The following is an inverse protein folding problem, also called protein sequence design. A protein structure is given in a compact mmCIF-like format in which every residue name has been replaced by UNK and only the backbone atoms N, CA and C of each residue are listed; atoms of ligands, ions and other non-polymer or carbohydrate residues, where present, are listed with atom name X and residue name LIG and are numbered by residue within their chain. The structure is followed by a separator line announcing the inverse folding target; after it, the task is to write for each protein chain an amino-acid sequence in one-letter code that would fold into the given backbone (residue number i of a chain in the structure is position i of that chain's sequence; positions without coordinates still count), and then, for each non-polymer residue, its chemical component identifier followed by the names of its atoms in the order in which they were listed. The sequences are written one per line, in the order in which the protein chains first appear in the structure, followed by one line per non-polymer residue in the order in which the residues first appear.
data_IF_829870977999
#
_entry.id   IF_829870977999
#
_cell.length_a   1.000
_cell.length_b   1.000
_cell.length_c   1.000
_cell.angle_alpha   90.00
_cell.angle_beta   90.00
_cell.angle_gamma   90.00
#
_symmetry.space_group_name_H-M   'P 1'
#
loop_
_entity.id
_entity.type
_entity.pdbx_description
1 polymer ?
#
# COMPACT_ATOMS: atom_id res chain seq x y z
N UNK A 1 -10.25 -12.43 4.84
CA UNK A 1 -9.25 -12.84 5.59
C UNK A 1 -8.43 -12.42 3.92
N UNK A 2 -7.66 -11.16 3.60
CA UNK A 2 -6.83 -10.53 2.96
C UNK A 2 -5.40 -11.41 2.49
N UNK A 3 -5.25 -12.39 1.87
CA UNK A 3 -4.09 -12.62 1.21
C UNK A 3 -3.50 -12.38 -0.12
N UNK A 4 -2.08 -11.75 -0.16
CA UNK A 4 -1.56 -11.38 -1.48
C UNK A 4 -0.06 -12.51 -2.00
N UNK A 5 0.37 -12.73 -2.92
CA UNK A 5 1.05 -13.11 -3.30
C UNK A 5 2.60 -11.93 -3.21
N UNK A 6 3.86 -12.31 -2.41
CA UNK A 6 4.57 -11.25 -2.71
C UNK A 6 5.14 -11.04 -3.83
N UNK A 7 5.25 -11.27 -4.85
CA UNK A 7 5.57 -10.99 -6.24
C UNK A 7 4.43 -9.91 -6.90
N UNK A 8 2.99 -10.29 -6.42
CA UNK A 8 1.91 -9.13 -6.67
C UNK A 8 2.14 -7.46 -6.20
N UNK A 9 2.52 -8.26 -4.65
CA UNK A 9 2.90 -6.98 -3.88
C UNK A 9 3.90 -6.34 -4.39
N UNK A 10 5.35 -6.59 -5.19
CA UNK A 10 6.31 -6.34 -5.39
C UNK A 10 5.84 -5.28 -6.76
N UNK A 11 5.31 -5.72 -8.01
CA UNK A 11 4.63 -5.24 -8.81
C UNK A 11 3.39 -4.15 -8.25
N UNK A 12 2.55 -3.88 -7.65
CA UNK A 12 1.57 -3.33 -7.17
C UNK A 12 2.27 -1.74 -6.26
N UNK A 13 3.88 -2.17 -5.68
CA UNK A 13 4.27 -1.55 -4.76
C UNK A 13 5.17 -0.54 -5.55
N UNK A 14 5.72 -0.99 -6.87
CA UNK A 14 6.52 -0.72 -7.88
C UNK A 14 8.05 -0.70 -6.99
N UNK A 15 8.54 -1.73 -6.12
CA UNK A 15 9.49 -2.04 -5.20
C UNK A 15 10.65 -2.56 -5.98
N UNK A 16 11.63 -3.05 -5.41
CA UNK A 16 12.49 -3.77 -5.51
C UNK A 16 11.77 -5.33 -4.21
N UNK A 17 12.34 -6.72 -4.56
CA UNK A 17 11.81 -7.29 -4.33
C UNK A 17 12.81 -7.43 -2.84
N UNK A 18 13.88 -7.32 -2.65
CA UNK A 18 14.74 -6.98 -1.01
C UNK A 18 13.99 -6.24 -0.54
N UNK A 19 13.48 -4.92 -0.51
CA UNK A 19 12.68 -4.09 -0.02
C UNK A 19 11.33 -4.39 0.17
N UNK A 20 10.30 -5.10 -0.60
CA UNK A 20 9.67 -5.89 0.09
C UNK A 20 9.75 -7.30 0.79
N UNK A 21 10.77 -8.00 0.83
CA UNK A 21 10.77 -8.72 1.66
C UNK A 21 11.24 -8.49 3.08
N UNK A 22 12.25 -7.59 3.28
CA UNK A 22 12.43 -6.90 4.46
C UNK A 22 11.44 -6.20 5.37
N UNK A 23 10.81 -5.46 4.43
CA UNK A 23 8.68 -4.93 5.04
C UNK A 23 8.14 -6.43 5.40
N UNK A 24 8.14 -7.22 4.90
CA UNK A 24 7.39 -8.34 5.23
C UNK A 24 7.41 -8.77 6.19
N UNK A 25 9.15 -9.65 6.45
CA UNK A 25 9.62 -9.89 8.08
C UNK A 25 9.77 -8.93 8.82
N UNK A 26 9.17 -7.53 8.73
CA UNK A 26 9.54 -6.81 9.95
C UNK A 26 7.96 -6.49 10.35
N UNK A 27 7.13 -7.19 9.28
CA UNK A 27 5.15 -7.11 9.57
C UNK A 27 4.68 -8.19 10.59
N UNK A 28 6.31 -9.69 9.63
CA UNK A 28 5.71 -10.80 10.33
C UNK A 28 6.02 -10.78 11.67
N UNK A 29 6.85 -10.27 12.25
CA UNK A 29 8.12 -10.19 13.56
C UNK A 29 7.11 -9.37 14.09
N UNK A 30 5.92 -8.60 13.70
CA UNK A 30 5.07 -7.81 14.57
C UNK A 30 3.20 -8.17 14.61
N UNK A 31 3.62 -9.31 14.07
CA UNK A 31 2.45 -10.07 14.12
C UNK A 31 0.84 -9.87 13.43
N UNK A 32 1.35 -8.32 12.61
CA UNK A 32 0.80 -8.09 11.27
C UNK A 32 0.30 -8.86 9.89
N UNK A 33 1.27 -9.83 10.15
CA UNK A 33 1.14 -11.05 9.07
C UNK A 33 1.40 -12.35 9.16
N UNK A 34 0.91 -13.33 8.40
CA UNK A 34 1.43 -14.36 8.31
C UNK A 34 1.74 -14.77 7.11
N UNK A 35 3.03 -15.41 6.76
CA UNK A 35 3.55 -15.61 5.51
C UNK A 35 3.46 -17.59 5.47
N UNK A 36 3.10 -17.21 4.03
CA UNK A 36 3.10 -19.11 3.32
C UNK A 36 3.82 -19.18 2.31
N UNK A 37 4.75 -20.35 2.54
CA UNK A 37 4.93 -20.97 1.19
C UNK A 37 4.37 -22.18 0.86
N UNK A 38 3.86 -22.15 -0.55
CA UNK A 38 2.89 -22.93 -0.80
C UNK A 38 3.71 -23.66 -1.87
N UNK A 39 4.24 -25.00 -2.14
CA UNK A 39 4.47 -25.79 -2.84
C UNK A 39 6.09 -26.39 -2.44
N UNK A 40 6.24 -27.60 -3.02
CA UNK A 40 7.81 -28.39 -3.32
C UNK A 40 8.84 -27.80 -3.92
N UNK A 41 9.14 -26.40 -4.51
CA UNK A 41 10.39 -25.48 -5.17
C UNK A 41 10.43 -24.30 -3.96
N UNK A 42 9.61 -23.71 -2.98
CA UNK A 42 9.82 -22.13 -2.02
C UNK A 42 9.42 -20.70 -2.98
N UNK A 43 8.64 -21.39 -4.13
CA UNK A 43 8.74 -20.22 -5.05
C UNK A 43 7.40 -19.37 -5.16
N UNK A 44 6.70 -19.78 -4.34
CA UNK A 44 5.06 -19.12 -4.13
C UNK A 44 4.98 -18.45 -2.79
N UNK A 45 5.63 -17.59 -2.12
CA UNK A 45 5.03 -17.02 -1.09
C UNK A 45 3.96 -16.23 -1.16
N UNK A 46 3.07 -16.01 -0.15
CA UNK A 46 2.04 -15.32 0.28
C UNK A 46 2.20 -14.58 1.24
N UNK A 47 1.22 -14.00 1.52
CA UNK A 47 1.46 -13.28 2.94
C UNK A 47 -0.15 -12.87 3.09
N UNK A 48 -0.58 -13.09 4.26
CA UNK A 48 -1.79 -13.27 5.27
C UNK A 48 -1.72 -12.26 6.01
N UNK A 49 -2.85 -10.62 5.60
CA UNK A 49 -3.00 -9.63 6.76
C UNK A 49 -3.76 -10.23 7.74
N UNK A 50 -3.24 -10.78 9.13
CA UNK A 50 -3.75 -10.95 10.63
C UNK A 50 -4.99 -10.78 11.05
N UNK A 51 -5.60 -10.54 12.00
CA UNK A 51 -6.66 -9.80 12.82
C UNK A 51 -6.16 -8.69 13.42
N UNK A 52 -4.78 -9.04 14.41
CA UNK A 52 -4.14 -7.75 14.62
C UNK A 52 -3.75 -6.90 13.49
N UNK A 53 -2.70 -7.55 12.95
CA UNK A 53 -2.88 -6.11 11.32
C UNK A 53 -3.64 -5.82 10.75
N UNK A 54 -5.04 -5.69 10.86
CA UNK A 54 -6.55 -5.70 10.48
C UNK A 54 -6.32 -4.15 11.37
N UNK A 55 -6.38 -4.50 12.63
CA UNK A 55 -7.04 -3.66 13.88
C UNK A 55 -6.11 -2.30 13.97
N UNK A 56 -4.83 -3.17 13.67
CA UNK A 56 -3.75 -1.79 13.22
C UNK A 56 -3.67 -0.50 12.15
N UNK A 57 -4.53 -1.11 11.15
CA UNK A 57 -4.83 -0.37 9.81
C UNK A 57 -5.78 0.08 10.28
N UNK A 58 -7.41 -0.42 10.81
CA UNK A 58 -8.20 1.01 11.20
C UNK A 58 -7.34 2.01 12.20
N UNK A 59 -7.10 1.47 13.41
CA UNK A 59 -6.46 2.48 13.92
C UNK A 59 -5.44 3.31 13.42
N UNK A 60 -4.54 3.16 12.28
CA UNK A 60 -3.61 3.59 11.84
C UNK A 60 -4.40 4.43 10.56
N UNK A 61 -5.41 4.33 9.86
CA UNK A 61 -6.50 5.23 9.20
C UNK A 61 -7.16 6.01 9.67
N UNK A 62 -7.42 6.16 11.35
CA UNK A 62 -8.21 7.11 11.34
C UNK A 62 -6.80 8.44 12.02
N UNK A 63 -6.17 8.06 12.41
CA UNK A 63 -4.85 9.08 13.02
C UNK A 63 -4.05 9.49 11.57
N UNK A 64 -4.40 8.77 10.79
CA UNK A 64 -3.76 9.10 9.28
C UNK A 64 -4.65 10.32 8.71
N UNK A 65 -5.94 10.46 8.78
CA UNK A 65 -6.89 10.89 7.56
C UNK A 65 -6.77 12.38 9.32
N UNK A 66 -7.67 12.23 10.25
CA UNK A 66 -7.38 13.08 11.28
C UNK A 66 -5.86 14.29 11.24
N UNK A 67 -4.85 13.15 10.58
CA UNK A 67 -3.58 14.54 10.60
C UNK A 67 -3.98 14.86 9.53
N UNK A 68 -3.89 14.24 8.14
CA UNK A 68 -3.95 14.58 6.83
C UNK A 68 -4.92 16.01 6.52
N UNK A 69 -6.25 15.71 7.41
CA UNK A 69 -7.01 16.89 7.19
C UNK A 69 -6.44 17.91 8.71
N UNK A 70 -5.71 17.68 9.24
CA UNK A 70 -5.46 19.00 10.14
C UNK A 70 -4.40 20.00 9.66
N UNK A 71 -3.78 19.09 9.24
CA UNK A 71 -2.13 19.29 9.05
C UNK A 71 -1.36 20.03 7.24
N UNK A 72 -2.75 19.44 6.89
CA UNK A 72 -2.55 19.86 5.68
C UNK A 72 -3.57 20.62 4.68
N UNK A 73 -5.10 19.50 4.77
CA UNK A 73 -6.47 19.97 3.96
C UNK A 73 -6.80 21.49 5.15
N UNK A 74 -7.07 21.40 6.15
CA UNK A 74 -7.64 22.81 6.89
C UNK A 74 -6.45 24.15 7.31
N UNK A 75 -5.48 23.59 6.33
CA UNK A 75 -4.42 24.76 6.10
C UNK A 75 -4.57 25.45 4.32
N UNK A 76 -5.47 24.51 3.69
CA UNK A 76 -5.61 25.55 2.46
C UNK A 76 -7.13 26.16 2.04
N UNK A 77 -7.78 27.03 0.91
CA UNK A 77 -9.06 27.44 0.72
C UNK A 77 -9.25 26.08 -0.35
N UNK A 78 -10.47 26.31 -0.02
CA UNK A 78 -11.50 25.38 -1.26
C UNK A 78 -10.76 25.70 -2.47
N UNK A 79 -10.28 26.85 -2.94
CA UNK A 79 -10.15 27.04 -4.38
C UNK A 79 -8.49 26.54 -4.56
N UNK A 80 -7.79 26.10 -3.52
CA UNK A 80 -6.14 25.30 -3.31
C UNK A 80 -5.95 24.39 -3.26
N UNK A 81 -7.24 23.70 -2.90
CA UNK A 81 -7.73 22.20 -2.74
C UNK A 81 -8.17 21.57 -4.18
N UNK A 82 -8.72 22.30 -5.07
CA UNK A 82 -9.95 22.03 -6.09
C UNK A 82 -8.39 21.78 -7.15
N UNK A 83 -7.69 22.74 -6.95
CA UNK A 83 -6.37 23.05 -7.60
C UNK A 83 -5.45 21.80 -7.75
N UNK A 84 -5.40 21.62 -6.62
CA UNK A 84 -4.21 20.80 -5.98
C UNK A 84 -5.00 18.92 -6.98
N UNK A 85 -5.85 18.86 -6.56
CA UNK A 85 -6.84 18.07 -7.37
C UNK A 85 -6.45 18.01 -8.55
N UNK A 86 -6.95 18.60 -9.16
CA UNK A 86 -6.96 19.11 -10.33
C UNK A 86 -5.22 18.72 -11.62
N UNK A 87 -4.05 19.26 -10.48
CA UNK A 87 -3.39 19.05 -10.59
C UNK A 87 -3.24 17.39 -10.79
N UNK A 88 -2.95 16.69 -9.74
CA UNK A 88 -2.90 15.63 -9.30
C UNK A 88 -3.73 14.58 -10.13
N UNK A 89 -5.03 14.96 -10.69
CA UNK A 89 -5.55 14.05 -11.65
C UNK A 89 -5.11 13.72 -13.02
N UNK A 90 -4.21 15.06 -13.68
CA UNK A 90 -3.37 14.96 -15.27
C UNK A 90 -2.23 14.45 -14.32
N UNK A 91 -1.84 14.20 -13.23
CA UNK A 91 -0.55 13.39 -13.18
C UNK A 91 -0.90 12.28 -12.95
N UNK A 92 -1.84 11.80 -12.63
CA UNK A 92 -2.59 10.51 -12.33
C UNK A 92 -2.80 9.59 -13.82
N UNK A 93 -3.99 10.43 -14.76
CA UNK A 93 -3.95 10.21 -15.68
C UNK A 93 -3.12 10.17 -17.08
N UNK A 94 -1.68 10.76 -16.47
CA UNK A 94 -0.14 10.55 -17.32
C UNK A 94 0.56 9.36 -17.04
N UNK A 95 0.08 8.89 -15.64
CA UNK A 95 1.23 7.63 -14.92
C UNK A 95 0.57 5.92 -15.12
N UNK A 96 -1.29 6.36 -15.49
CA UNK A 96 -1.66 5.15 -16.06
C UNK A 96 -0.92 4.72 -17.68
N UNK A 97 -0.32 3.70 -17.45
CA UNK A 97 -0.26 3.08 -18.69
C UNK A 97 -0.94 3.01 -19.62
N UNK A 98 -1.01 3.77 -20.87
CA UNK A 98 -1.73 3.65 -21.98
C UNK A 98 -2.00 1.60 -22.41
N UNK A 99 -2.74 0.83 -22.23
CA UNK A 99 -2.82 -0.28 -22.19
C UNK A 99 -2.42 -0.54 -23.60
N UNK A 100 -1.42 -0.54 -24.45
CA UNK A 100 -0.79 -1.19 -25.38
C UNK A 100 0.71 -0.94 -25.47
N UNK A 101 1.11 -1.98 -25.83
CA UNK A 101 2.75 -2.77 -26.33
C UNK A 101 3.32 -3.06 -25.22
N UNK A 102 3.83 -4.50 -24.92
CA UNK A 102 4.11 -5.91 -25.90
C UNK A 102 4.01 -6.78 -24.60
#
# INVERSE_FOLDING_TARGET
MLTLRVTDLVQRLDWEKSRVSHLLTRMESRGFIERTERGAAGRRSSCTLSDQGRAVIEAAERVHERTVRARFLDRLSPEQRAAILECCEQLLAADLPTSGSR
#
